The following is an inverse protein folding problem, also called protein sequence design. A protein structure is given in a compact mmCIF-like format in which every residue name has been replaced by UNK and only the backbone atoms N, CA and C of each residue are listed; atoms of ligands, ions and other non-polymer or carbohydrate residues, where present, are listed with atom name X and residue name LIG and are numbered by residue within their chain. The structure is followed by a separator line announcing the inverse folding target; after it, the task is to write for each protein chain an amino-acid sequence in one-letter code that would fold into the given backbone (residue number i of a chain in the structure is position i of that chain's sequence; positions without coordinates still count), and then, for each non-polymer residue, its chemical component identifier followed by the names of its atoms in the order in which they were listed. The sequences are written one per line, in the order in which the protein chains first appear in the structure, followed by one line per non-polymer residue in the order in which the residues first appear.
data_IF_458308845630
#
_entry.id   IF_458308845630
#
_cell.length_a   1.000
_cell.length_b   1.000
_cell.length_c   1.000
_cell.angle_alpha   90.00
_cell.angle_beta   90.00
_cell.angle_gamma   90.00
#
_symmetry.space_group_name_H-M   'P 1'
#
loop_
_entity.id
_entity.type
_entity.pdbx_description
1 polymer ?
#
# COMPACT_ATOMS: atom_id res chain seq x y z
N UNK A 1 16.26 -5.16 -4.97
CA UNK A 1 14.57 -5.87 -4.80
C UNK A 1 14.28 -5.69 -3.38
N UNK A 2 12.99 -5.16 -2.94
CA UNK A 2 12.53 -4.57 -1.55
C UNK A 2 11.54 -5.02 -1.50
N UNK A 3 11.31 -6.13 -0.28
CA UNK A 3 9.92 -6.95 0.11
C UNK A 3 9.12 -6.26 1.40
N UNK A 4 8.23 -5.97 1.59
CA UNK A 4 7.64 -5.44 2.11
C UNK A 4 6.02 -6.45 2.85
N UNK A 5 5.46 -6.34 3.47
CA UNK A 5 3.98 -6.41 4.07
C UNK A 5 2.69 -5.53 3.82
N UNK A 6 2.32 -5.89 2.93
CA UNK A 6 0.34 -5.21 3.10
C UNK A 6 -0.54 -5.50 3.42
N UNK A 7 -1.36 -4.82 4.49
CA UNK A 7 -1.89 -5.79 5.74
C UNK A 7 -3.25 -4.52 5.31
N UNK A 8 -4.44 -5.16 4.95
CA UNK A 8 -5.84 -4.81 5.40
C UNK A 8 -6.21 -4.39 7.11
N UNK A 9 -5.41 -5.36 7.69
CA UNK A 9 -6.45 -5.16 9.02
C UNK A 9 -7.37 -5.80 8.61
N UNK A 10 -7.91 -7.08 8.03
CA UNK A 10 -9.31 -7.51 7.75
C UNK A 10 -9.63 -8.16 8.82
N UNK A 11 -10.72 -8.26 9.49
CA UNK A 11 -11.70 -8.84 10.25
C UNK A 11 -11.13 -10.30 10.68
N UNK A 12 -10.36 -10.65 11.43
CA UNK A 12 -11.01 -12.67 11.79
C UNK A 12 -12.19 -12.53 12.98
N UNK A 13 -12.17 -13.58 12.76
CA UNK A 13 -12.92 -14.19 14.09
C UNK A 13 -13.03 -14.07 15.76
N UNK A 14 -11.40 -13.92 15.66
CA UNK A 14 -10.56 -13.65 17.25
C UNK A 14 -11.56 -12.30 17.48
N UNK A 15 -11.33 -12.18 19.04
CA UNK A 15 -11.80 -11.02 19.99
C UNK A 15 -10.85 -9.62 19.43
N UNK A 16 -11.39 -9.05 19.50
CA UNK A 16 -9.90 -7.90 18.77
C UNK A 16 -8.90 -7.35 19.49
N UNK A 17 -8.89 -7.95 20.88
CA UNK A 17 -7.90 -7.66 21.43
C UNK A 17 -6.45 -8.31 20.97
N UNK A 18 -7.21 -9.59 21.10
CA UNK A 18 -5.95 -10.97 20.38
C UNK A 18 -5.64 -10.76 18.96
N UNK A 19 -6.83 -9.89 18.13
CA UNK A 19 -6.58 -9.96 16.65
C UNK A 19 -5.64 -9.15 16.75
N UNK A 20 -5.41 -7.56 17.42
CA UNK A 20 -4.33 -6.62 17.34
C UNK A 20 -2.72 -7.12 17.92
N UNK A 21 -3.18 -8.11 18.78
CA UNK A 21 -1.68 -8.61 19.57
C UNK A 21 -0.65 -9.59 18.39
N UNK A 22 -1.86 -10.39 17.70
CA UNK A 22 -1.49 -11.22 16.74
C UNK A 22 -0.88 -10.53 15.49
N UNK A 23 -1.77 -9.01 15.18
CA UNK A 23 -1.23 -8.48 14.22
C UNK A 23 0.22 -7.44 14.50
N UNK A 24 0.54 -6.76 16.01
CA UNK A 24 1.45 -6.76 16.10
C UNK A 24 2.83 -7.73 15.78
N UNK A 25 2.51 -9.13 16.64
CA UNK A 25 3.45 -9.84 16.41
C UNK A 25 4.13 -10.15 15.23
N UNK A 26 2.79 -9.71 13.94
CA UNK A 26 3.50 -10.29 12.95
C UNK A 26 4.16 -9.30 12.42
N UNK A 27 3.92 -7.64 12.95
CA UNK A 27 4.70 -6.62 12.07
C UNK A 27 6.25 -6.96 12.68
N UNK A 28 6.21 -7.69 14.09
CA UNK A 28 7.78 -7.42 15.12
C UNK A 28 7.74 -9.13 13.98
N UNK A 29 7.60 -10.13 13.90
CA UNK A 29 8.20 -10.25 13.12
C UNK A 29 9.00 -10.64 11.88
N UNK A 30 8.26 -9.97 10.94
CA UNK A 30 8.17 -9.12 10.02
C UNK A 30 9.97 -8.32 9.95
N UNK A 31 9.92 -7.50 10.56
CA UNK A 31 11.12 -6.91 11.38
C UNK A 31 12.45 -7.26 11.56
N UNK A 32 12.01 -8.67 12.54
CA UNK A 32 13.30 -9.80 12.78
C UNK A 32 13.51 -10.39 11.06
N UNK A 33 12.60 -10.56 10.29
CA UNK A 33 12.73 -11.49 9.27
C UNK A 33 13.77 -10.82 8.09
N UNK A 34 13.66 -9.43 8.47
CA UNK A 34 14.49 -8.55 7.43
C UNK A 34 13.81 -7.98 6.48
N UNK A 35 12.30 -7.65 6.36
CA UNK A 35 11.36 -7.03 5.70
C UNK A 35 11.25 -5.48 5.79
N UNK A 36 11.62 -4.75 4.73
CA UNK A 36 12.08 -3.47 4.57
C UNK A 36 10.64 -2.65 4.82
N UNK A 37 9.70 -3.18 4.93
CA UNK A 37 8.68 -2.39 5.21
C UNK A 37 6.63 -2.95 5.44
N UNK A 38 6.25 -2.50 6.43
CA UNK A 38 4.63 -2.93 6.81
C UNK A 38 4.05 -1.44 6.84
N UNK A 39 3.02 -1.82 5.67
CA UNK A 39 1.86 -0.56 4.83
C UNK A 39 0.66 -1.44 5.40
N UNK A 40 -0.09 -0.36 5.75
CA UNK A 40 -1.43 -0.49 6.17
C UNK A 40 -2.90 0.18 5.71
N UNK A 41 -3.62 -0.43 5.06
CA UNK A 41 -4.44 0.25 4.37
C UNK A 41 -5.58 0.88 5.40
N UNK A 42 -5.89 1.92 5.21
CA UNK A 42 -7.32 3.11 6.08
C UNK A 42 -8.91 2.23 5.22
N UNK A 43 -9.15 2.14 5.88
CA UNK A 43 -10.77 2.19 5.36
C UNK A 43 -11.87 2.04 6.32
N UNK A 44 -13.07 1.84 6.58
CA UNK A 44 -13.98 2.68 7.13
C UNK A 44 -15.32 1.78 7.07
N UNK A 45 -16.09 1.23 8.17
CA UNK A 45 -17.04 0.71 8.66
C UNK A 45 -17.30 -0.54 7.66
N UNK A 46 -16.07 -0.79 7.81
CA UNK A 46 -15.73 -2.55 7.07
C UNK A 46 -14.80 -3.46 7.54
N UNK A 47 -15.23 -4.77 7.54
CA UNK A 47 -14.66 -5.86 8.04
C UNK A 47 -13.20 -5.80 7.14
N UNK A 48 -12.32 -5.31 6.24
CA UNK A 48 -11.32 -4.93 5.39
C UNK A 48 -10.74 -4.00 6.24
N UNK A 49 -11.06 -2.93 7.14
CA UNK A 49 -10.73 -1.52 7.60
C UNK A 49 -10.63 -2.14 9.33
N UNK A 50 -10.07 -3.14 10.14
CA UNK A 50 -9.70 -3.18 11.70
C UNK A 50 -8.87 -1.84 12.37
N UNK A 51 -8.36 -1.01 11.24
CA UNK A 51 -7.35 0.25 11.46
C UNK A 51 -7.85 1.19 11.12
N UNK A 52 -9.38 1.88 11.19
CA UNK A 52 -9.72 3.08 10.42
C UNK A 52 -8.77 4.33 10.77
N UNK A 53 -7.94 3.99 11.71
CA UNK A 53 -6.97 4.93 12.41
C UNK A 53 -5.52 4.36 12.36
N UNK A 54 -5.44 3.93 11.20
CA UNK A 54 -3.82 3.48 10.90
C UNK A 54 -2.35 3.99 11.85
N UNK A 55 -2.65 5.30 12.03
CA UNK A 55 -1.37 5.98 12.79
C UNK A 55 -1.45 5.49 14.20
N UNK A 56 -2.83 4.82 14.86
CA UNK A 56 -2.59 4.24 16.27
C UNK A 56 -2.36 2.93 16.13
N UNK A 57 -2.29 2.18 15.12
CA UNK A 57 -1.84 0.89 15.17
C UNK A 57 -0.38 0.95 15.09
N UNK A 58 -0.15 2.54 13.84
CA UNK A 58 1.45 2.41 13.57
C UNK A 58 2.36 2.82 14.68
N UNK A 59 1.73 3.82 15.74
CA UNK A 59 2.05 3.98 17.05
C UNK A 59 2.83 3.07 17.93
N UNK A 60 1.73 2.04 18.11
CA UNK A 60 1.98 1.01 18.88
C UNK A 60 3.00 0.11 18.02
N UNK A 61 2.97 -0.50 16.83
CA UNK A 61 4.13 -1.28 15.96
C UNK A 61 5.31 -0.33 16.41
N UNK A 62 5.77 1.07 15.75
CA UNK A 62 6.75 1.83 16.02
C UNK A 62 7.71 1.06 17.63
N UNK A 63 6.80 1.20 18.74
CA UNK A 63 7.90 0.82 19.96
C UNK A 63 7.97 -0.81 19.49
N UNK A 64 7.96 -1.22 18.95
CA UNK A 64 7.91 -2.70 18.58
C UNK A 64 8.95 -3.45 17.69
N UNK A 65 9.49 -2.60 17.24
CA UNK A 65 10.00 -2.85 15.84
C UNK A 65 11.41 -1.57 15.71
N UNK A 66 12.27 -2.21 15.21
CA UNK A 66 13.92 -1.73 15.74
C UNK A 66 13.83 -0.87 13.86
N UNK A 67 14.04 -2.03 12.81
CA UNK A 67 14.20 -1.64 11.42
C UNK A 67 13.34 -1.33 10.21
N UNK A 68 12.07 -2.06 10.39
CA UNK A 68 11.17 -1.81 9.38
C UNK A 68 10.61 -0.65 9.42
N UNK A 69 10.09 0.06 8.14
CA UNK A 69 9.55 1.13 7.95
C UNK A 69 8.30 0.94 8.08
N UNK A 70 7.28 2.05 8.76
CA UNK A 70 5.69 1.90 8.52
C UNK A 70 5.31 3.21 7.99
N UNK A 71 3.94 2.26 7.15
CA UNK A 71 3.46 3.89 6.92
C UNK A 71 1.98 3.54 6.87
N UNK A 72 1.10 3.87 6.61
CA UNK A 72 -0.11 3.99 5.87
C UNK A 72 0.10 3.66 4.45
N UNK A 73 -0.54 3.05 3.59
CA UNK A 73 -0.98 2.83 1.87
C UNK A 73 -2.19 2.31 1.94
N UNK A 74 -3.09 3.38 2.30
CA UNK A 74 -2.43 4.66 2.29
C UNK A 74 -3.97 5.48 3.20
N UNK A 75 -3.42 6.98 3.58
CA UNK A 75 -4.17 8.02 4.22
C UNK A 75 -4.96 8.25 3.24
N UNK A 76 -6.31 8.04 3.15
CA UNK A 76 -7.53 8.75 2.16
C UNK A 76 -7.62 10.18 2.46
N UNK A 77 -6.47 11.05 1.65
CA UNK A 77 -6.89 12.52 2.15
C UNK A 77 -8.27 13.29 2.08
N UNK A 78 -9.63 12.87 1.58
CA UNK A 78 -10.51 12.85 1.54
C UNK A 78 -11.18 13.44 2.75
N UNK A 79 -10.90 11.95 3.85
CA UNK A 79 -11.68 11.86 4.65
C UNK A 79 -10.85 12.81 5.64
N UNK A 80 -9.98 13.84 5.69
CA UNK A 80 -9.05 14.13 7.02
C UNK A 80 -8.96 15.31 6.87
N UNK A 81 -8.93 16.03 7.79
CA UNK A 81 -8.40 17.42 7.56
C UNK A 81 -6.81 17.85 7.77
N UNK A 82 -6.29 18.47 6.60
CA UNK A 82 -4.79 18.46 6.34
C UNK A 82 -3.79 18.95 7.53
N UNK A 83 -4.01 19.84 8.32
CA UNK A 83 -3.35 20.40 9.33
C UNK A 83 -3.44 19.05 10.32
N UNK A 84 -4.79 18.84 11.01
CA UNK A 84 -4.92 17.29 12.01
C UNK A 84 -3.91 16.23 11.57
N UNK A 85 -4.31 15.73 10.41
CA UNK A 85 -3.42 14.48 9.86
C UNK A 85 -2.11 14.69 9.81
N UNK A 86 -1.79 16.41 9.59
CA UNK A 86 0.09 16.70 9.13
C UNK A 86 0.60 16.93 10.49
N UNK A 87 0.02 16.90 11.97
CA UNK A 87 0.49 16.59 13.26
C UNK A 87 0.93 15.00 13.27
N UNK A 88 -0.48 14.93 13.25
CA UNK A 88 -0.39 12.73 13.46
C UNK A 88 0.92 12.43 12.72
N UNK A 89 1.25 12.69 11.34
CA UNK A 89 2.39 12.16 10.75
C UNK A 89 3.41 12.68 11.15
N UNK A 90 4.07 14.36 11.66
CA UNK A 90 5.17 14.13 12.53
C UNK A 90 5.34 13.52 13.87
N UNK A 91 4.17 13.57 14.66
CA UNK A 91 4.39 12.82 15.54
C UNK A 91 4.66 11.08 15.37
N UNK A 92 4.32 10.42 14.19
CA UNK A 92 4.45 9.32 14.07
C UNK A 92 5.71 9.22 13.10
N UNK A 93 6.69 10.19 12.95
CA UNK A 93 7.70 10.13 12.29
C UNK A 93 9.08 9.85 13.04
N UNK A 94 8.57 10.87 14.24
CA UNK A 94 9.40 10.71 15.41
C UNK A 94 9.56 9.40 16.59
N UNK A 95 8.01 8.97 16.54
CA UNK A 95 8.04 8.06 17.03
C UNK A 95 8.67 6.69 16.85
N UNK A 96 8.29 6.65 15.28
CA UNK A 96 9.15 5.71 14.26
C UNK A 96 10.33 5.96 14.54
N UNK A 97 11.02 7.22 14.77
CA UNK A 97 12.96 7.59 14.48
C UNK A 97 13.02 7.88 13.29
N UNK A 98 12.23 8.19 12.39
CA UNK A 98 12.41 8.46 11.09
C UNK A 98 12.19 6.91 9.86
N UNK A 99 11.62 6.13 10.56
CA UNK A 99 11.24 5.26 9.91
C UNK A 99 9.92 5.36 9.05
N UNK A 100 9.21 6.30 9.30
CA UNK A 100 7.81 6.35 9.12
C UNK A 100 7.88 6.58 7.54
N UNK A 101 6.74 5.61 6.83
CA UNK A 101 6.41 6.31 5.08
C UNK A 101 5.44 6.96 5.09
N UNK A 102 5.14 7.91 4.59
CA UNK A 102 3.62 8.48 4.28
C UNK A 102 2.90 8.49 3.02
N UNK A 103 2.32 7.29 3.08
CA UNK A 103 1.19 6.82 2.20
C UNK A 103 0.01 7.78 1.80
N UNK A 104 -0.34 8.31 0.86
CA UNK A 104 -1.60 9.05 0.56
C UNK A 104 -2.12 8.51 -0.55
N UNK A 105 -3.52 8.68 -0.17
CA UNK A 105 -4.29 8.17 -1.77
C UNK A 105 -5.61 9.05 -1.95
N UNK A 106 -6.74 9.25 -2.77
CA UNK A 106 -7.49 9.78 -2.88
C UNK A 106 -9.00 9.88 -2.20
N UNK A 107 -8.72 8.20 -1.64
CA UNK A 107 -10.30 7.74 -1.66
C UNK A 107 -11.16 7.98 -2.56
N UNK A 108 -11.40 6.87 -2.57
CA UNK A 108 -12.42 6.55 -4.10
C UNK A 108 -13.43 5.26 -4.25
N UNK A 109 -13.29 4.62 -2.69
CA UNK A 109 -14.72 3.76 -2.17
C UNK A 109 -15.97 4.18 -2.37
N UNK A 110 -16.89 4.23 -3.27
CA UNK A 110 -17.50 4.67 -3.15
C UNK A 110 -18.75 4.36 -1.65
N UNK A 111 -18.71 3.47 -1.04
CA UNK A 111 -18.95 3.05 0.58
C UNK A 111 -18.38 4.18 1.38
N UNK A 112 -17.15 4.25 1.42
CA UNK A 112 -16.56 5.54 2.53
C UNK A 112 -17.06 7.23 2.21
N UNK A 113 -16.95 7.54 0.30
CA UNK A 113 -17.24 8.47 0.00
C UNK A 113 -18.84 9.12 0.64
N UNK A 114 -19.71 7.90 0.45
CA UNK A 114 -21.19 8.64 0.87
C UNK A 114 -20.87 8.58 2.21
N UNK A 115 -20.67 7.90 2.74
CA UNK A 115 -20.69 7.52 4.42
C UNK A 115 -20.07 9.23 4.99
N UNK A 116 -19.10 9.62 4.31
CA UNK A 116 -18.47 10.78 4.40
C UNK A 116 -19.21 11.88 4.23
N UNK A 117 -20.26 12.00 3.14
CA UNK A 117 -20.81 12.70 2.44
C UNK A 117 -20.03 13.71 1.54
N UNK A 118 -18.93 12.81 0.60
CA UNK A 118 -18.13 13.60 -0.14
C UNK A 118 -18.54 12.96 -1.71
N UNK A 119 -18.80 13.82 -2.52
CA UNK A 119 -19.23 13.67 -3.78
C UNK A 119 -18.05 13.13 -4.34
N UNK A 120 -18.08 12.00 -5.23
CA UNK A 120 -16.62 11.50 -6.01
C UNK A 120 -16.11 12.38 -6.97
N UNK A 121 -16.85 13.26 -7.72
CA UNK A 121 -16.27 14.51 -8.52
C UNK A 121 -14.90 15.17 -7.85
N UNK A 122 -15.65 15.71 -6.44
CA UNK A 122 -14.69 16.58 -6.08
C UNK A 122 -13.25 15.96 -5.55
N UNK A 123 -13.06 14.47 -5.34
CA UNK A 123 -11.93 13.59 -4.23
C UNK A 123 -11.19 14.66 -5.12
N UNK A 124 -10.96 14.63 -6.40
CA UNK A 124 -9.50 15.03 -6.90
C UNK A 124 -8.82 16.42 -6.56
N UNK A 125 -9.64 17.41 -6.20
CA UNK A 125 -9.70 18.57 -5.72
C UNK A 125 -9.48 17.98 -4.57
N UNK A 126 -10.21 17.75 -3.58
CA UNK A 126 -9.83 17.54 -1.91
C UNK A 126 -8.24 17.17 -2.23
N UNK A 127 -8.07 16.24 -2.95
CA UNK A 127 -6.56 15.19 -2.92
C UNK A 127 -5.64 16.23 -2.92
N UNK A 128 -5.68 17.15 -3.99
CA UNK A 128 -4.74 18.11 -4.82
C UNK A 128 -4.70 19.38 -3.51
N UNK A 129 -5.97 19.91 -2.96
CA UNK A 129 -5.71 20.93 -1.78
C UNK A 129 -5.25 20.40 -0.95
N UNK A 130 -5.23 19.75 -0.13
CA UNK A 130 -5.20 19.00 1.12
C UNK A 130 -3.65 18.67 1.07
N UNK A 131 -2.76 18.01 -0.25
CA UNK A 131 -1.15 18.01 -0.69
C UNK A 131 -0.80 19.12 -0.60
N UNK A 132 -1.54 19.83 -1.26
CA UNK A 132 -0.68 21.40 -1.09
C UNK A 132 -0.88 21.81 0.69
N UNK A 133 -1.63 22.04 1.23
CA UNK A 133 -1.50 22.04 2.69
C UNK A 133 -0.36 21.31 3.46
N UNK A 134 -0.41 20.07 3.08
CA UNK A 134 0.14 19.23 4.06
C UNK A 134 1.62 19.79 3.70
N UNK A 135 2.31 19.75 2.40
CA UNK A 135 3.63 20.17 2.12
C UNK A 135 3.79 21.62 2.60
N UNK A 136 2.81 22.32 2.85
CA UNK A 136 3.57 24.15 3.44
C UNK A 136 3.19 23.46 4.66
N UNK A 137 2.67 22.67 5.40
CA UNK A 137 2.87 22.33 6.74
C UNK A 137 4.64 21.76 7.23
N UNK A 138 4.82 20.99 6.34
CA UNK A 138 6.13 20.25 6.53
C UNK A 138 7.19 20.99 6.30
N UNK A 139 7.17 22.37 5.59
CA UNK A 139 8.32 22.95 4.90
C UNK A 139 8.40 24.15 5.37
N UNK A 140 7.13 24.72 6.01
CA UNK A 140 7.13 26.30 6.39
C UNK A 140 6.18 26.55 8.06
N UNK A 141 7.15 27.85 8.46
CA UNK A 141 6.69 27.91 9.71
C UNK A 141 5.38 28.39 10.38
N UNK A 142 4.73 28.83 9.39
CA UNK A 142 3.05 29.20 9.31
C UNK A 142 1.97 28.44 8.16
N UNK A 143 1.22 27.90 8.56
CA UNK A 143 0.28 27.85 7.09
C UNK A 143 -0.50 28.90 6.94
N UNK A 144 -0.41 29.33 5.78
CA UNK A 144 -1.89 30.50 5.27
C UNK A 144 -2.16 29.99 3.67
N UNK A 145 -3.43 29.55 4.02
CA UNK A 145 -3.70 28.87 2.24
C UNK A 145 -5.56 29.44 2.25
N UNK A 146 -5.69 29.25 0.91
CA UNK A 146 -7.12 30.29 0.75
C UNK A 146 -7.37 29.25 -0.25
N UNK A 147 -7.90 27.71 -0.45
CA UNK A 147 -8.44 27.01 -1.18
C UNK A 147 -10.03 27.16 -0.92
N UNK A 148 -10.50 26.40 -1.52
CA UNK A 148 -11.44 26.20 -1.98
C UNK A 148 -12.81 25.32 -0.88
N UNK A 149 -12.09 24.22 -0.25
CA UNK A 149 -12.40 23.42 0.61
C UNK A 149 -11.89 24.00 2.29
N UNK A 150 -10.55 24.11 2.07
CA UNK A 150 -9.71 24.89 3.29
C UNK A 150 -8.86 26.18 3.35
N UNK A 151 -9.21 26.29 4.73
CA UNK A 151 -8.75 28.17 4.49
C UNK A 151 -8.30 27.77 6.22
N UNK A 152 -6.96 28.56 6.19
CA UNK A 152 -5.98 28.80 7.14
C UNK A 152 -5.76 30.15 7.16
N UNK A 153 -5.23 30.55 7.99
CA UNK A 153 -4.75 32.10 8.04
C UNK A 153 -3.56 32.15 9.57
N UNK A 154 -2.30 32.14 9.05
CA UNK A 154 -1.13 32.49 9.88
C UNK A 154 -1.34 30.97 10.92
N UNK A 155 -1.66 30.01 10.69
CA UNK A 155 -1.71 29.00 11.29
C UNK A 155 -0.08 28.63 12.05
N UNK A 156 0.78 28.64 13.15
CA UNK A 156 1.90 27.91 13.67
C UNK A 156 1.76 26.39 13.75
N UNK A 157 3.46 26.40 12.60
CA UNK A 157 3.12 24.99 13.28
C UNK A 157 4.23 24.27 14.23
N UNK A 158 3.97 24.23 15.30
CA UNK A 158 4.95 23.65 16.15
C UNK A 158 5.72 22.53 16.27
N UNK A 159 4.92 21.55 15.34
CA UNK A 159 5.39 19.96 15.10
C UNK A 159 5.79 19.84 13.38
N UNK A 160 7.50 19.95 13.42
CA UNK A 160 7.81 19.36 12.10
C UNK A 160 8.12 17.58 11.97
N UNK A 161 8.36 17.53 10.63
CA UNK A 161 8.73 16.02 10.97
C UNK A 161 10.23 15.79 11.22
N UNK A 162 10.56 14.73 11.32
CA UNK A 162 12.22 14.40 11.56
C UNK A 162 13.22 14.44 10.26
N UNK A 163 12.19 13.44 9.55
CA UNK A 163 12.85 13.24 7.97
C UNK A 163 12.59 14.51 7.32
N UNK A 164 13.48 15.25 6.56
CA UNK A 164 12.90 16.66 5.70
C UNK A 164 13.58 16.07 4.09
N UNK A 165 12.79 16.84 3.01
CA UNK A 165 11.80 17.49 3.29
C UNK A 165 10.42 17.46 4.49
N UNK A 166 10.35 16.15 4.07
CA UNK A 166 9.10 15.28 4.68
C UNK A 166 9.24 13.83 4.63
N UNK A 167 8.62 12.75 5.54
CA UNK A 167 8.45 11.66 5.28
C UNK A 167 8.42 10.78 3.66
N UNK A 168 9.00 10.08 3.23
CA UNK A 168 9.38 9.12 1.98
C UNK A 168 7.53 8.89 1.35
N UNK A 169 7.46 9.82 0.29
CA UNK A 169 6.13 9.89 -0.24
C UNK A 169 5.79 8.46 -0.97
N UNK A 170 4.45 7.92 -0.55
CA UNK A 170 4.01 6.81 -1.61
C UNK A 170 2.33 6.79 -1.82
N UNK A 171 2.48 6.15 -2.63
CA UNK A 171 0.55 6.12 -3.65
C UNK A 171 0.41 4.65 -4.10
N UNK A 172 -0.83 4.52 -3.52
CA UNK A 172 -1.45 3.40 -4.26
C UNK A 172 -2.36 3.51 -5.49
N UNK A 173 -1.46 3.03 -6.53
CA UNK A 173 -2.18 3.62 -8.24
C UNK A 173 -1.19 4.01 -8.63
N UNK A 174 -1.23 4.17 -10.01
CA UNK A 174 -1.26 5.09 -11.35
C UNK A 174 -1.79 5.57 -12.05
N UNK A 175 -2.85 5.41 -11.69
CA UNK A 175 -3.78 6.68 -12.50
C UNK A 175 -3.04 7.89 -13.08
N UNK A 176 -3.11 8.25 -14.41
CA UNK A 176 -2.56 8.94 -15.57
C UNK A 176 -2.69 10.08 -14.56
N UNK A 177 -4.18 10.51 -14.25
CA UNK A 177 -4.34 12.08 -13.57
C UNK A 177 -3.32 12.64 -12.49
N UNK A 178 -2.33 11.80 -11.44
CA UNK A 178 -1.92 12.37 -10.63
C UNK A 178 -0.91 11.56 -10.82
N UNK A 179 -0.17 11.00 -11.64
CA UNK A 179 1.29 10.39 -12.10
C UNK A 179 2.38 11.77 -12.49
N UNK A 180 2.13 12.98 -13.13
CA UNK A 180 3.26 13.85 -13.29
C UNK A 180 3.25 14.78 -11.51
N UNK A 181 2.12 14.60 -10.72
CA UNK A 181 2.46 15.30 -9.56
C UNK A 181 3.29 14.59 -9.02
N UNK A 182 2.46 13.07 -8.63
CA UNK A 182 3.47 12.14 -8.10
C UNK A 182 5.26 12.04 -7.96
N UNK A 183 4.95 12.15 -9.37
CA UNK A 183 6.84 11.84 -9.85
C UNK A 183 7.75 13.44 -9.47
N UNK A 184 6.76 14.40 -9.23
CA UNK A 184 7.45 15.88 -9.51
C UNK A 184 7.68 15.85 -8.04
N UNK A 185 7.29 15.22 -7.02
CA UNK A 185 7.33 14.78 -5.68
C UNK A 185 7.93 14.13 -4.87
N UNK A 186 8.60 13.14 -5.82
CA UNK A 186 9.37 11.83 -5.85
C UNK A 186 8.88 10.59 -4.97
N UNK A 187 8.01 10.67 -4.94
CA UNK A 187 7.00 9.66 -4.61
C UNK A 187 7.31 8.06 -5.34
N UNK A 188 7.30 7.15 -3.89
CA UNK A 188 6.93 5.62 -4.51
C UNK A 188 5.96 5.68 -4.75
N UNK A 189 5.72 4.12 -6.03
CA UNK A 189 4.32 3.75 -6.38
C UNK A 189 4.11 1.76 -6.27
N UNK A 190 3.06 1.81 -5.53
CA UNK A 190 2.38 0.61 -5.78
C UNK A 190 1.13 0.30 -6.10
N UNK A 191 1.71 -0.38 -7.17
CA UNK A 191 0.29 -0.96 -7.95
C UNK A 191 -0.63 -2.15 -7.68
N UNK A 192 -1.93 -1.93 -7.29
CA UNK A 192 -2.85 -3.16 -6.83
C UNK A 192 -2.36 -4.88 -7.22
N UNK A 193 -3.78 -5.13 -7.10
CA UNK A 193 -3.59 -6.38 -7.95
C UNK A 193 -3.80 -6.41 -9.47
N UNK A 194 -3.22 -6.54 -10.15
CA UNK A 194 -3.21 -6.51 -11.33
C UNK A 194 -2.64 -7.36 -12.45
N UNK A 195 -2.67 -8.26 -13.55
CA UNK A 195 -1.94 -8.99 -14.20
C UNK A 195 -0.56 -8.41 -14.64
N UNK A 196 1.00 -8.78 -14.26
CA UNK A 196 2.17 -8.67 -14.40
C UNK A 196 2.26 -7.53 -15.99
N UNK A 197 1.57 -8.10 -16.87
CA UNK A 197 1.54 -7.08 -18.22
C UNK A 197 0.80 -5.62 -18.09
N UNK A 198 0.13 -5.93 -17.18
CA UNK A 198 -0.70 -4.12 -16.63
C UNK A 198 -0.09 -3.77 -15.75
N UNK A 199 0.52 -4.08 -15.01
CA UNK A 199 1.78 -3.37 -13.86
C UNK A 199 2.73 -3.07 -14.84
N UNK A 200 3.24 -3.48 -15.53
CA UNK A 200 4.30 -3.27 -16.43
C UNK A 200 4.19 -2.14 -17.37
N UNK A 201 3.01 -2.23 -17.79
CA UNK A 201 2.59 -1.00 -18.30
C UNK A 201 2.54 0.80 -17.42
N UNK A 202 2.06 0.63 -16.17
CA UNK A 202 1.59 0.90 -15.51
C UNK A 202 3.28 1.48 -14.54
N UNK A 203 4.16 1.32 -14.42
CA UNK A 203 5.46 1.08 -14.33
C UNK A 203 6.27 1.89 -15.46
N UNK A 204 6.19 1.40 -16.73
CA UNK A 204 6.56 1.80 -17.65
C UNK A 204 6.29 3.42 -17.82
N UNK A 205 5.10 4.00 -17.76
CA UNK A 205 4.22 5.29 -17.39
C UNK A 205 4.77 5.96 -16.74
N UNK A 206 4.95 5.56 -15.49
CA UNK A 206 5.49 6.16 -14.44
C UNK A 206 7.12 6.53 -14.03
N UNK A 207 7.85 5.32 -15.11
CA UNK A 207 9.32 5.86 -15.32
C UNK A 207 9.28 6.70 -16.09
N UNK A 208 8.61 6.80 -16.89
CA UNK A 208 8.40 7.99 -18.05
C UNK A 208 8.22 9.30 -17.66
N UNK A 209 7.18 9.59 -16.44
CA UNK A 209 6.57 10.68 -15.36
C UNK A 209 7.91 11.41 -14.35
N UNK A 210 8.91 10.06 -13.91
CA UNK A 210 9.80 10.19 -13.24
C UNK A 210 10.73 10.57 -13.93
N UNK A 211 10.96 10.53 -15.13
CA UNK A 211 12.19 11.29 -15.74
C UNK A 211 12.27 12.75 -16.52
N UNK A 212 10.76 12.71 -16.84
CA UNK A 212 10.08 14.31 -16.90
C UNK A 212 10.19 14.84 -15.90
N UNK A 213 10.62 14.67 -15.31
CA UNK A 213 10.29 15.31 -13.44
C UNK A 213 11.64 15.80 -12.90
N UNK A 214 12.41 15.24 -13.37
CA UNK A 214 13.32 15.04 -12.71
C UNK A 214 14.18 15.98 -11.79
N UNK A 215 13.98 17.81 -12.84
CA UNK A 215 14.35 18.79 -12.19
C UNK A 215 13.25 19.42 -10.99
N UNK A 216 12.26 18.77 -10.74
CA UNK A 216 11.41 19.79 -10.30
C UNK A 216 11.77 19.64 -8.57
N UNK A 217 11.43 20.94 -7.99
CA UNK A 217 12.17 21.34 -6.72
C UNK A 217 11.94 20.34 -5.42
N UNK A 218 10.82 19.86 -5.37
CA UNK A 218 10.70 18.38 -4.67
C UNK A 218 11.51 17.09 -4.45
N UNK A 219 11.87 17.02 -5.91
CA UNK A 219 13.29 15.89 -5.59
C UNK A 219 14.59 15.76 -5.69
N UNK A 220 14.97 17.42 -5.02
CA UNK A 220 15.95 17.10 -4.53
C UNK A 220 16.27 16.39 -3.56
N UNK A 221 17.70 15.53 -3.69
CA UNK A 221 17.70 14.08 -2.91
C UNK A 221 17.21 12.97 -3.26
N UNK A 222 16.07 13.08 -4.08
CA UNK A 222 15.28 12.14 -4.38
C UNK A 222 16.30 11.04 -5.11
N UNK A 223 16.27 9.59 -5.37
CA UNK A 223 17.04 8.53 -5.96
C UNK A 223 16.80 8.35 -7.50
N UNK A 224 18.09 8.51 -7.70
CA UNK A 224 18.05 8.20 -9.44
C UNK A 224 17.10 7.50 -10.18
N UNK A 225 16.38 6.56 -9.59
CA UNK A 225 15.12 5.84 -9.77
C UNK A 225 14.00 5.58 -9.13
N UNK A 226 12.78 5.88 -9.41
CA UNK A 226 11.63 5.67 -8.92
C UNK A 226 11.68 4.03 -8.15
N UNK A 227 10.92 4.16 -6.80
CA UNK A 227 10.23 2.94 -6.22
C UNK A 227 9.11 2.60 -6.77
N UNK A 228 8.82 1.18 -7.37
CA UNK A 228 7.73 1.01 -8.14
C UNK A 228 7.57 -0.69 -7.43
N UNK A 229 6.05 -0.65 -6.95
CA UNK A 229 5.88 -2.12 -6.37
C UNK A 229 4.36 -2.70 -7.30
N UNK A 230 4.51 -3.72 -6.20
CA UNK A 230 3.01 -4.19 -6.41
C UNK A 230 2.63 -5.12 -5.77
N UNK A 231 1.47 -5.18 -4.73
CA UNK A 231 0.83 -6.00 -4.34
C UNK A 231 0.35 -7.92 -4.53
N UNK A 232 0.77 -8.76 -4.34
CA UNK A 232 0.30 -9.73 -4.03
C UNK A 232 0.28 -10.55 -3.05
N UNK A 233 -1.14 -11.49 -2.58
CA UNK A 233 -1.19 -12.38 -1.95
C UNK A 233 -0.72 -13.44 -1.70
N UNK A 234 -0.11 -14.07 -0.52
CA UNK A 234 0.64 -14.86 -0.69
C UNK A 234 0.77 -16.11 0.74
N UNK A 235 0.34 -17.27 0.17
CA UNK A 235 0.70 -18.19 1.52
C UNK A 235 1.28 -20.02 0.87
N UNK A 236 2.33 -19.44 1.84
CA UNK A 236 2.99 -20.66 2.05
C UNK A 236 3.24 -22.18 2.88
N UNK A 237 3.04 -22.56 2.20
CA UNK A 237 3.07 -24.14 2.91
C UNK A 237 3.75 -25.53 2.62
N UNK A 238 3.42 -26.84 3.00
CA UNK A 238 4.39 -28.10 2.72
C UNK A 238 3.90 -28.73 1.76
N UNK A 239 2.44 -28.36 1.08
CA UNK A 239 2.64 -28.53 -0.25
C UNK A 239 1.88 -28.03 -0.88
N UNK A 240 1.61 -27.50 -2.42
CA UNK A 240 0.73 -27.01 -2.89
C UNK A 240 -1.16 -26.99 -2.53
N UNK A 241 -1.22 -28.37 -2.46
CA UNK A 241 -2.74 -28.63 -2.08
C UNK A 241 -3.04 -27.76 -0.52
N UNK A 242 -1.49 -27.62 0.24
CA UNK A 242 -2.32 -27.36 1.55
C UNK A 242 -2.64 -25.81 1.88
N UNK A 243 -1.35 -25.27 0.73
CA UNK A 243 -1.42 -23.85 0.85
C UNK A 243 -2.96 -23.41 0.07
N UNK A 244 -3.16 -24.32 -0.67
CA UNK A 244 -4.15 -24.06 -1.79
C UNK A 244 -5.75 -23.80 -1.00
N UNK A 245 -5.67 -24.95 -0.30
CA UNK A 245 -6.90 -25.34 0.76
C UNK A 245 -7.16 -24.05 1.59
N UNK A 246 -5.74 -23.23 1.94
CA UNK A 246 -5.84 -22.08 3.00
C UNK A 246 -6.46 -20.96 2.20
N UNK A 247 -5.69 -20.62 1.36
CA UNK A 247 -5.82 -19.73 0.36
C UNK A 247 -7.09 -18.86 0.15
N UNK A 248 -7.56 -20.23 -0.35
CA UNK A 248 -9.47 -20.42 -1.27
C UNK A 248 -10.27 -19.58 -0.20
N UNK A 249 -10.77 -20.10 0.69
CA UNK A 249 -11.48 -19.64 1.85
C UNK A 249 -11.36 -18.18 2.56
N UNK A 250 -10.03 -18.34 2.60
CA UNK A 250 -9.59 -16.70 2.65
C UNK A 250 -9.40 -15.69 1.57
N UNK A 251 -9.54 -15.99 0.67
CA UNK A 251 -9.52 -15.08 -0.96
C UNK A 251 -10.84 -14.93 -0.81
N UNK A 252 -11.88 -15.77 -1.19
CA UNK A 252 -13.36 -15.56 -0.70
C UNK A 252 -14.18 -14.83 0.38
N UNK A 253 -13.60 -14.84 1.62
CA UNK A 253 -13.93 -13.72 2.43
C UNK A 253 -13.69 -12.38 2.34
N UNK A 254 -11.84 -12.50 1.62
CA UNK A 254 -11.66 -10.91 1.88
C UNK A 254 -12.26 -10.34 0.44
N UNK A 255 -12.41 -11.12 -0.57
CA UNK A 255 -13.27 -10.75 -1.56
C UNK A 255 -14.49 -9.77 -1.16
N UNK A 256 -15.13 -10.61 -0.35
CA UNK A 256 -16.89 -10.41 -0.32
C UNK A 256 -16.83 -8.87 0.60
N UNK A 257 -16.02 -9.15 1.54
CA UNK A 257 -15.46 -7.73 2.17
C UNK A 257 -15.28 -6.99 1.53
N UNK A 258 -14.29 -6.81 0.79
CA UNK A 258 -13.75 -5.95 -0.28
C UNK A 258 -14.67 -5.22 -1.20
N UNK A 259 -15.42 -6.31 -2.11
CA UNK A 259 -16.86 -5.85 -2.48
C UNK A 259 -17.63 -5.25 -2.04
N UNK A 260 -18.10 -4.35 -1.20
CA UNK A 260 -18.79 -3.78 -0.40
C UNK A 260 -18.54 -2.44 -0.57
N UNK A 261 -16.92 -1.98 -0.19
CA UNK A 261 -16.19 -0.90 -0.21
C UNK A 261 -16.12 -0.07 -1.36
N UNK A 262 -15.73 -1.30 -2.81
CA UNK A 262 -15.99 -1.27 -4.41
C UNK A 262 -17.06 -0.92 -5.44
N UNK A 263 -18.50 -1.57 -5.12
CA UNK A 263 -19.81 -2.11 -5.15
C UNK A 263 -20.73 -1.76 -4.43
N UNK A 264 -20.58 -0.26 -4.84
CA UNK A 264 -21.84 0.53 -3.48
C UNK A 264 -22.49 1.87 -4.48
N UNK A 265 -23.72 1.81 -4.04
CA UNK A 265 -24.75 2.74 -4.85
C UNK A 265 -24.55 2.76 -6.16
N UNK A 266 -24.80 1.67 -6.70
CA UNK A 266 -24.83 1.77 -8.27
C UNK A 266 -23.51 2.07 -8.87
N UNK A 267 -22.09 1.96 -8.13
CA UNK A 267 -21.58 2.23 -8.41
C UNK A 267 -20.31 0.83 -8.71
N UNK A 268 -19.58 0.89 -9.40
CA UNK A 268 -18.58 -0.55 -9.49
C UNK A 268 -17.22 -0.02 -9.97
N UNK A 269 -16.19 0.10 -9.03
CA UNK A 269 -15.03 0.53 -8.97
C UNK A 269 -13.78 -0.87 -8.82
N UNK A 270 -14.55 -1.71 -8.17
CA UNK A 270 -13.34 -3.08 -7.71
C UNK A 270 -13.62 -4.19 -8.95
N UNK A 271 -12.51 -3.98 -9.48
CA UNK A 271 -12.38 -4.49 -11.18
C UNK A 271 -10.99 -6.36 -10.73
N UNK A 272 -11.46 -6.27 -9.35
CA UNK A 272 -10.76 -7.60 -9.23
C UNK A 272 -11.56 -8.93 -9.66
N UNK A 273 -10.79 -9.77 -9.96
CA UNK A 273 -10.96 -11.56 -10.41
C UNK A 273 -12.04 -11.86 -8.47
N UNK A 274 -13.56 -11.59 -8.67
CA UNK A 274 -14.21 -12.53 -7.24
C UNK A 274 -14.04 -13.60 -7.19
N UNK A 275 -13.66 -14.59 -7.93
CA UNK A 275 -13.33 -16.51 -8.18
C UNK A 275 -11.75 -16.27 -7.92
N UNK A 276 -11.17 -17.48 -6.82
CA UNK A 276 -10.37 -17.69 -6.62
C UNK A 276 -9.67 -18.18 -7.37
N UNK A 277 -10.00 -18.97 -8.53
CA UNK A 277 -9.34 -19.54 -9.49
C UNK A 277 -8.96 -18.70 -10.65
N UNK A 278 -9.79 -17.40 -11.17
CA UNK A 278 -9.62 -16.14 -11.87
C UNK A 278 -8.48 -15.54 -11.01
N UNK A 279 -8.34 -15.44 -9.71
CA UNK A 279 -7.63 -14.33 -9.40
C UNK A 279 -6.01 -15.09 -8.90
N UNK A 280 -5.99 -16.55 -9.01
CA UNK A 280 -4.37 -17.57 -9.09
C UNK A 280 -4.09 -17.32 -10.43
N UNK A 281 -5.24 -17.13 -12.07
CA UNK A 281 -4.62 -17.29 -12.87
C UNK A 281 -4.11 -16.17 -13.20
N UNK A 282 -4.85 -14.82 -13.04
CA UNK A 282 -4.37 -13.65 -13.19
C UNK A 282 -3.09 -13.05 -11.91
N UNK A 283 -2.72 -14.49 -11.44
CA UNK A 283 -1.11 -14.09 -10.42
C UNK A 283 -1.91 -12.95 -9.25
N UNK A 284 -3.09 -12.79 -9.17
CA UNK A 284 -3.01 -11.88 -7.77
C UNK A 284 -2.71 -12.99 -6.08
N UNK A 285 -3.58 -14.02 -6.54
CA UNK A 285 -3.38 -14.99 -5.21
C UNK A 285 -2.01 -16.29 -5.46
N UNK A 286 -1.32 -16.38 -5.01
CA UNK A 286 0.23 -16.96 -5.18
C UNK A 286 -0.17 -18.30 -3.65
N UNK A 287 -0.14 -19.33 -3.96
CA UNK A 287 -0.61 -20.36 -3.22
C UNK A 287 0.35 -21.39 -3.32
N UNK A 288 1.27 -21.79 -1.96
CA UNK A 288 2.47 -23.19 -3.07
C UNK A 288 3.42 -23.64 -1.70
N UNK A 289 4.14 -24.21 -2.35
CA UNK A 289 5.77 -24.49 -1.99
C UNK A 289 6.59 -23.18 -1.95
N UNK A 290 7.48 -23.07 -1.08
CA UNK A 290 8.56 -22.33 -1.28
C UNK A 290 8.66 -21.99 -2.81
N UNK A 291 9.14 -23.42 -3.37
CA UNK A 291 9.49 -23.24 -4.77
C UNK A 291 8.98 -23.06 -5.65
N UNK A 292 7.21 -23.56 -5.27
CA UNK A 292 6.39 -22.96 -6.51
C UNK A 292 6.10 -21.55 -6.33
N UNK A 293 5.97 -20.67 -4.76
CA UNK A 293 5.99 -19.26 -4.75
C UNK A 293 7.17 -18.83 -5.46
N UNK A 294 8.56 -18.65 -4.98
CA UNK A 294 9.29 -18.52 -5.58
C UNK A 294 9.76 -18.03 -6.95
N UNK A 295 9.34 -19.30 -7.82
CA UNK A 295 9.04 -19.74 -9.27
C UNK A 295 8.01 -18.90 -9.55
N UNK A 296 6.92 -18.37 -9.17
CA UNK A 296 5.37 -17.56 -9.52
C UNK A 296 6.00 -16.08 -9.40
N UNK A 297 6.85 -15.60 -8.23
CA UNK A 297 7.11 -14.18 -7.94
C UNK A 297 8.28 -13.85 -8.72
N UNK A 298 9.40 -14.92 -9.03
CA UNK A 298 10.16 -14.51 -10.15
C UNK A 298 9.54 -14.27 -11.47
N UNK A 299 8.93 -14.83 -12.13
CA UNK A 299 7.93 -14.38 -13.30
C UNK A 299 7.50 -12.97 -13.11
N UNK A 300 6.74 -13.08 -11.70
CA UNK A 300 6.19 -11.34 -11.77
C UNK A 300 7.32 -10.36 -11.38
N UNK A 301 8.09 -10.73 -10.87
CA UNK A 301 9.27 -9.61 -10.75
C UNK A 301 9.91 -8.83 -12.59
N UNK A 302 10.42 -10.16 -12.98
CA UNK A 302 10.73 -9.97 -14.44
C UNK A 302 10.17 -9.62 -15.69
N UNK A 303 8.42 -9.76 -15.25
CA UNK A 303 7.76 -9.46 -16.45
C UNK A 303 7.20 -7.52 -16.10
N UNK A 304 6.83 -7.89 -14.57
CA UNK A 304 6.11 -6.35 -14.20
C UNK A 304 7.15 -5.43 -14.13
N UNK A 305 8.88 -5.62 -14.03
CA UNK A 305 9.58 -4.72 -14.01
C UNK A 305 9.66 -3.84 -12.82
N UNK A 306 8.97 -4.15 -11.17
CA UNK A 306 8.64 -3.84 -9.88
C UNK A 306 10.31 -4.08 -9.76
N UNK A 307 10.43 -3.15 -8.56
CA UNK A 307 11.66 -3.27 -8.07
C UNK A 307 11.03 -2.72 -6.07
N UNK A 308 9.96 -3.21 -5.67
CA UNK A 308 9.35 -3.23 -4.25
C UNK A 308 8.41 -4.42 -4.60
N UNK A 309 8.25 -5.31 -3.67
CA UNK A 309 7.29 -6.13 -3.29
C UNK A 309 6.48 -6.40 -2.65
N UNK A 310 5.31 -5.75 -2.24
CA UNK A 310 4.24 -5.47 -1.03
C UNK A 310 3.27 -7.68 -0.93
N UNK A 311 3.61 -8.45 0.05
CA UNK A 311 2.83 -9.26 0.12
C UNK A 311 2.05 -9.08 1.01
N UNK A 312 0.35 -9.81 0.72
CA UNK A 312 -0.22 -9.71 1.60
C UNK A 312 -0.53 -11.13 2.01
N UNK A 313 -0.61 -11.10 3.52
CA UNK A 313 -0.06 -12.74 4.19
C UNK A 313 -1.21 -12.79 5.30
N UNK A 314 -2.14 -12.24 5.70
CA UNK A 314 -2.68 -11.83 6.36
C UNK A 314 -3.92 -11.91 6.39
N UNK A 315 -5.24 -12.55 5.56
CA UNK A 315 -6.45 -11.94 5.20
C UNK A 315 -7.03 -13.03 4.59
N UNK A 316 -8.23 -12.35 5.19
CA UNK A 316 -9.66 -13.50 5.38
C UNK A 316 -9.42 -14.20 6.63
N UNK A 317 -9.70 -15.37 6.31
CA UNK A 317 -10.05 -16.53 7.30
C UNK A 317 -8.79 -16.80 8.05
N UNK A 318 -7.33 -16.85 7.30
CA UNK A 318 -5.85 -17.22 7.59
C UNK A 318 -5.81 -16.96 8.91
N UNK A 319 -5.39 -18.09 9.73
CA UNK A 319 -4.97 -17.84 11.24
C UNK A 319 -3.52 -17.06 11.12
N UNK A 320 -3.28 -16.89 12.44
CA UNK A 320 -2.31 -15.87 13.21
C UNK A 320 -0.77 -16.61 12.63
N UNK A 321 -1.18 -18.38 12.62
CA UNK A 321 0.00 -19.33 12.55
C UNK A 321 0.43 -20.09 11.44
N UNK A 322 -0.66 -19.35 10.45
CA UNK A 322 -0.70 -19.56 8.60
C UNK A 322 0.07 -18.34 8.50
N UNK A 323 -0.55 -16.90 8.88
CA UNK A 323 0.37 -15.92 8.11
C UNK A 323 2.02 -16.25 9.20
N UNK A 324 1.93 -15.91 10.08
CA UNK A 324 3.65 -16.28 10.75
C UNK A 324 4.08 -17.26 9.58
N UNK A 325 3.93 -18.22 9.70
CA UNK A 325 4.42 -19.48 9.02
C UNK A 325 5.22 -18.88 7.54
N UNK A 326 4.10 -18.28 6.77
CA UNK A 326 4.42 -17.61 5.68
C UNK A 326 5.61 -16.39 5.87
N UNK A 327 5.36 -15.92 6.50
CA UNK A 327 6.71 -14.95 6.49
C UNK A 327 8.15 -15.51 7.11
N UNK A 328 7.90 -16.39 7.66
CA UNK A 328 9.19 -17.34 7.86
C UNK A 328 9.81 -18.00 6.30
N UNK A 329 9.24 -18.94 6.13
CA UNK A 329 9.25 -19.53 5.15
C UNK A 329 9.79 -18.58 4.07
N UNK A 330 8.92 -17.31 3.29
CA UNK A 330 9.35 -16.36 2.94
C UNK A 330 10.43 -16.16 2.59
N UNK A 331 10.82 -15.20 4.12
CA UNK A 331 12.18 -14.94 4.26
C UNK A 331 13.57 -15.71 4.46
N UNK A 332 13.40 -16.86 4.72
CA UNK A 332 14.24 -18.19 4.24
C UNK A 332 14.75 -19.04 3.35
N UNK A 333 13.78 -18.87 2.24
CA UNK A 333 13.63 -20.05 1.34
C UNK A 333 13.34 -19.17 0.35
N UNK A 334 12.27 -18.11 0.08
CA UNK A 334 12.16 -17.41 -0.93
C UNK A 334 12.44 -16.34 -1.94
N UNK A 335 12.84 -15.03 -0.06
CA UNK A 335 13.58 -13.62 -0.25
C UNK A 335 14.92 -13.63 -0.65
N UNK A 336 15.91 -14.61 -0.59
CA UNK A 336 17.06 -14.42 -0.88
C UNK A 336 17.57 -14.56 -2.54
N UNK A 337 16.46 -15.67 -3.15
CA UNK A 337 16.76 -15.94 -4.73
C UNK A 337 15.73 -14.58 -4.83
N UNK A 338 14.83 -14.19 -4.47
CA UNK A 338 14.10 -13.06 -5.52
C UNK A 338 15.24 -11.70 -5.32
N UNK A 339 15.63 -11.18 -4.27
CA UNK A 339 16.71 -10.29 -3.82
C UNK A 339 17.53 -9.96 -5.06
N UNK A 340 18.06 -11.53 -6.05
CA UNK A 340 19.08 -11.14 -7.36
C UNK A 340 18.33 -11.11 -8.08
N UNK A 341 17.16 -11.08 -8.39
CA UNK A 341 16.20 -11.01 -9.83
C UNK A 341 16.17 -9.71 -10.22
N UNK A 342 16.73 -9.61 -11.58
CA UNK A 342 16.49 -8.69 -12.31
C UNK A 342 14.94 -8.26 -12.81
N UNK A 343 15.07 -7.15 -12.70
CA UNK A 343 13.40 -6.64 -12.40
C UNK A 343 13.02 -5.89 -14.23
N UNK A 344 12.00 -6.69 -14.46
CA UNK A 344 11.77 -6.30 -16.16
C UNK A 344 12.72 -6.93 -17.06
N UNK A 345 13.36 -8.21 -16.96
CA UNK A 345 14.20 -8.79 -17.43
C UNK A 345 13.50 -9.39 -18.82
N UNK A 346 11.86 -9.92 -18.51
CA UNK A 346 10.88 -10.73 -19.17
C UNK A 346 10.22 -9.96 -20.39
N UNK A 347 10.46 -10.26 -21.57
CA UNK A 347 9.64 -9.91 -22.61
C UNK A 347 8.08 -10.37 -22.23
N UNK A 348 7.30 -9.23 -22.09
CA UNK A 348 5.87 -9.13 -21.69
C UNK A 348 5.27 -9.67 -22.92
N UNK A 349 4.73 -10.81 -23.38
CA UNK A 349 3.68 -10.80 -24.35
C UNK A 349 2.78 -9.79 -24.37
N UNK A 350 2.15 -9.55 -25.33
CA UNK A 350 1.42 -8.37 -25.29
C UNK A 350 -0.09 -8.91 -24.80
N UNK A 351 -0.94 -7.96 -23.86
CA UNK A 351 -2.19 -8.28 -23.52
C UNK A 351 -3.04 -9.05 -25.10
N UNK A 352 -3.82 -10.21 -24.90
CA UNK A 352 -4.53 -10.42 -25.77
C UNK A 352 -5.68 -9.46 -25.71
N UNK A 353 -6.42 -8.84 -26.90
CA UNK A 353 -7.13 -7.12 -26.74
C UNK A 353 -8.37 -8.20 -25.97
N UNK A 354 -8.27 -7.28 -25.06
CA UNK A 354 -9.57 -6.55 -24.07
C UNK A 354 -10.46 -6.00 -24.94
N UNK A 355 -11.26 -6.34 -25.61
CA UNK A 355 -12.94 -6.05 -26.39
C UNK A 355 -13.60 -5.87 -25.04
N UNK A 356 -14.01 -4.44 -25.72
CA UNK A 356 -14.39 -3.22 -25.07
C UNK A 356 -15.70 -3.42 -23.99
#
# INVERSE_FOLDING_TARGET
MKFAIFDHLDRSDEPLGKFYDERLALVQRADAAGLTGYHIAEHHWNPVGMAPRPGVFIGAAAKLTKRIRLGPLAYALSFHNPMIIAEEICMLDHLTGGRFDLGVGRGISPWELALFGIPLPETRDLFRESMEVLLMYFTQDTVTHRGKRWQFYDVPVEIKPLQKPFPPLWYGSTSGVTRDLLASLGASVVCGWAPSARIRQQVDAYREAWDKNKAAPHRAGAPAEPTVGSVRMVVIADSDAEAEAAARPAHDRWYKSLEKLGNSFGFRALFLAPDYDLAKRAGYVIAGTPDTVKAALTRHIEEAGINYLCLQLAFGVLSHAQAARTVDAFAKEVMPALAKVVPGSAKVAAPAGAGH
#
